data_IF_743237564972
#
_entry.id   IF_743237564972
#
_cell.length_a   1.000
_cell.length_b   1.000
_cell.length_c   1.000
_cell.angle_alpha   90.00
_cell.angle_beta   90.00
_cell.angle_gamma   90.00
#
_symmetry.space_group_name_H-M   'P 1'
#
loop_
_entity.id
_entity.type
_entity.pdbx_description
1 polymer ?
#
# COMPACT_ATOMS: atom_id res chain seq x y z
N UNK A 1 40.34 16.79 19.32
CA UNK A 1 39.51 17.72 18.14
C UNK A 1 39.13 17.04 17.14
N UNK A 2 40.12 16.43 16.63
CA UNK A 2 39.94 15.54 15.07
C UNK A 2 38.51 15.15 14.93
N UNK A 3 38.26 13.94 16.16
CA UNK A 3 36.83 13.70 16.39
C UNK A 3 35.59 14.14 15.80
N UNK A 4 35.75 15.66 16.64
CA UNK A 4 34.54 16.48 15.94
C UNK A 4 34.26 16.37 15.08
N UNK A 5 35.12 16.62 14.15
CA UNK A 5 35.16 16.80 12.43
C UNK A 5 34.77 15.55 11.78
N UNK A 6 35.07 14.44 12.25
CA UNK A 6 34.46 13.33 11.62
C UNK A 6 33.28 13.23 11.81
N UNK A 7 32.88 13.21 13.39
CA UNK A 7 31.02 13.00 13.19
C UNK A 7 30.30 14.23 12.64
N UNK A 8 30.99 15.89 12.45
CA UNK A 8 29.98 16.51 12.00
C UNK A 8 29.81 15.91 10.19
N UNK A 9 30.49 15.78 9.74
CA UNK A 9 31.02 15.01 8.58
C UNK A 9 30.10 13.81 8.04
N UNK A 10 30.03 12.68 9.02
CA UNK A 10 29.55 11.71 9.25
C UNK A 10 27.71 12.06 9.35
N UNK A 11 27.61 12.47 10.29
CA UNK A 11 26.23 12.73 10.61
C UNK A 11 25.50 14.03 9.64
N UNK A 12 26.14 14.69 9.37
CA UNK A 12 25.86 16.08 7.59
C UNK A 12 25.59 14.56 6.44
N UNK A 13 26.43 13.97 6.23
CA UNK A 13 26.33 12.58 5.08
C UNK A 13 24.94 11.92 5.06
N UNK A 14 25.01 11.47 6.23
CA UNK A 14 23.97 10.59 7.02
C UNK A 14 22.51 11.76 6.50
N UNK A 15 22.61 12.67 7.29
CA UNK A 15 20.82 13.74 6.85
C UNK A 15 21.22 14.17 5.65
N UNK A 16 22.30 14.34 4.88
CA UNK A 16 22.01 14.82 3.17
C UNK A 16 21.42 14.16 2.53
N UNK A 17 21.59 12.11 2.83
CA UNK A 17 21.53 11.08 2.54
C UNK A 17 20.16 11.03 2.63
N UNK A 18 19.13 10.77 4.03
CA UNK A 18 18.29 11.08 4.19
C UNK A 18 17.12 11.90 3.61
N UNK A 19 17.57 13.15 3.62
CA UNK A 19 16.74 14.38 2.80
C UNK A 19 16.74 13.69 1.54
N UNK A 20 17.89 13.50 0.44
CA UNK A 20 17.64 13.37 -0.59
C UNK A 20 16.82 12.05 -0.87
N UNK A 21 16.95 11.21 -0.34
CA UNK A 21 15.93 9.98 -0.35
C UNK A 21 14.37 10.59 -0.36
N UNK A 22 14.18 11.07 0.99
CA UNK A 22 12.76 11.40 0.92
C UNK A 22 12.23 12.51 0.25
N UNK A 23 12.84 13.19 -0.92
CA UNK A 23 12.57 14.63 -1.73
C UNK A 23 12.80 13.52 -2.78
N UNK A 24 12.78 12.52 -3.10
CA UNK A 24 13.00 11.52 -4.29
C UNK A 24 11.50 10.70 -3.78
N UNK A 25 11.06 10.04 -2.99
CA UNK A 25 9.98 9.63 -2.36
C UNK A 25 8.71 10.03 -2.86
N UNK A 26 8.72 11.92 -1.98
CA UNK A 26 7.98 12.64 -2.53
C UNK A 26 7.23 12.57 -4.05
N UNK A 27 8.88 13.09 -4.84
CA UNK A 27 8.49 13.30 -6.20
C UNK A 27 7.76 12.25 -6.80
N UNK A 28 8.17 11.06 -6.54
CA UNK A 28 7.70 10.08 -6.92
C UNK A 28 6.60 9.51 -6.63
N UNK A 29 5.81 10.54 -5.81
CA UNK A 29 3.90 10.20 -5.31
C UNK A 29 3.89 9.03 -4.79
N UNK A 30 5.25 8.29 -4.21
CA UNK A 30 4.48 7.47 -3.12
C UNK A 30 3.37 7.61 -2.09
N UNK A 31 3.29 8.59 -1.92
CA UNK A 31 2.14 9.09 -0.78
C UNK A 31 0.65 9.66 -1.69
N UNK A 32 0.38 9.27 -2.87
CA UNK A 32 -0.83 9.95 -3.99
C UNK A 32 -1.68 8.76 -3.47
N UNK A 33 -1.10 7.21 -2.99
CA UNK A 33 -2.32 6.40 -2.67
C UNK A 33 -3.27 6.80 -1.74
N UNK A 34 -3.95 8.06 -1.90
CA UNK A 34 -5.11 8.27 -0.78
C UNK A 34 -5.99 7.46 -0.47
N UNK A 35 -6.13 5.93 -1.35
CA UNK A 35 -7.30 5.51 -1.45
C UNK A 35 -7.07 3.93 -0.68
N UNK A 36 -7.30 3.42 0.36
CA UNK A 36 -6.98 2.31 1.46
C UNK A 36 -7.35 1.63 -0.03
N UNK A 37 -7.17 -0.06 -0.25
CA UNK A 37 -7.51 -1.21 -0.62
C UNK A 37 -8.64 -1.43 -0.29
N UNK A 38 -8.78 -1.40 0.68
CA UNK A 38 -10.78 -1.92 1.37
C UNK A 38 -11.89 -1.07 0.75
N UNK A 39 -11.27 0.17 0.67
CA UNK A 39 -12.37 1.65 0.05
C UNK A 39 -12.35 1.31 -1.67
N UNK A 40 -11.39 0.84 -2.26
CA UNK A 40 -11.44 0.88 -4.07
C UNK A 40 -12.10 -0.54 -4.17
N UNK A 41 -11.88 -1.89 -2.92
CA UNK A 41 -13.02 -3.08 -3.36
C UNK A 41 -14.39 -2.63 -2.91
N UNK A 42 -14.79 -1.58 -2.34
CA UNK A 42 -15.95 -1.56 -1.71
C UNK A 42 -17.06 -0.50 -3.17
N UNK A 43 -16.03 0.17 -3.63
CA UNK A 43 -16.34 0.54 -4.95
C UNK A 43 -16.02 0.60 -5.95
N UNK A 44 -15.64 -0.98 -6.49
CA UNK A 44 -15.65 -1.22 -7.47
C UNK A 44 -16.80 -2.37 -8.02
N UNK A 45 -16.89 -1.47 -9.45
CA UNK A 45 -17.99 -1.72 -10.26
C UNK A 45 -18.00 -3.16 -10.83
N UNK A 46 -16.32 -3.52 -10.47
CA UNK A 46 -16.21 -4.92 -11.33
C UNK A 46 -15.73 -6.40 -10.42
N UNK A 47 -16.19 -5.84 -9.03
CA UNK A 47 -16.60 -7.17 -8.22
C UNK A 47 -17.62 -7.94 -8.81
N UNK A 48 -17.29 -9.05 -9.27
CA UNK A 48 -18.78 -10.09 -9.85
C UNK A 48 -19.53 -10.24 -8.75
N UNK A 49 -20.33 -9.68 -8.23
CA UNK A 49 -21.19 -9.94 -7.20
C UNK A 49 -21.51 -11.72 -7.21
N UNK A 50 -20.76 -11.99 -5.86
CA UNK A 50 -20.98 -13.70 -5.19
C UNK A 50 -22.77 -13.54 -5.97
N UNK A 51 -22.39 -14.79 -6.66
CA UNK A 51 -23.97 -15.15 -7.37
C UNK A 51 -25.02 -15.28 -6.47
N UNK A 52 -25.95 -14.09 -6.25
CA UNK A 52 -27.42 -14.25 -5.97
C UNK A 52 -28.07 -15.49 -6.00
N UNK A 53 -27.26 -16.54 -6.54
CA UNK A 53 -28.23 -17.68 -6.97
C UNK A 53 -27.14 -18.39 -6.06
N UNK A 54 -27.10 -18.51 -4.92
CA UNK A 54 -27.09 -19.80 -4.19
C UNK A 54 -28.73 -19.49 -3.22
N UNK A 55 -29.72 -18.94 -3.90
CA UNK A 55 -30.60 -19.96 -3.46
C UNK A 55 -30.73 -21.33 -3.49
N UNK A 56 -31.26 -21.63 -2.04
CA UNK A 56 -31.27 -23.20 -1.63
C UNK A 56 -32.17 -24.05 -2.36
N UNK A 57 -31.76 -24.22 -3.55
CA UNK A 57 -32.41 -25.47 -4.34
C UNK A 57 -31.11 -26.38 -4.64
N UNK A 58 -30.43 -27.27 -3.83
CA UNK A 58 -30.03 -28.91 -4.23
C UNK A 58 -31.01 -29.07 -5.03
N UNK A 59 -31.20 -29.56 -6.52
CA UNK A 59 -32.26 -30.64 -6.59
C UNK A 59 -32.59 -31.91 -5.78
N UNK A 60 -33.22 -32.21 -5.05
CA UNK A 60 -33.65 -33.29 -4.32
C UNK A 60 -33.71 -34.34 -4.96
N UNK A 61 -33.81 -34.26 -6.24
CA UNK A 61 -33.90 -35.49 -6.86
C UNK A 61 -32.16 -36.40 -7.39
N UNK A 62 -31.25 -35.86 -6.70
CA UNK A 62 -29.99 -36.63 -6.56
C UNK A 62 -30.08 -37.76 -4.99
N UNK A 63 -30.52 -37.57 -4.22
CA UNK A 63 -30.79 -38.19 -3.17
C UNK A 63 -31.93 -39.47 -3.32
N UNK A 64 -31.44 -40.21 -4.23
CA UNK A 64 -32.18 -41.30 -4.55
C UNK A 64 -30.88 -42.11 -5.07
#
# INVERSE_FOLDING_TARGET
MSVIFLLIAASTLVAGIFLAAFVWAVRKGQYDDDRSPAVRMLHDPSVPQPLSKAEGTLPLNEIK
#
